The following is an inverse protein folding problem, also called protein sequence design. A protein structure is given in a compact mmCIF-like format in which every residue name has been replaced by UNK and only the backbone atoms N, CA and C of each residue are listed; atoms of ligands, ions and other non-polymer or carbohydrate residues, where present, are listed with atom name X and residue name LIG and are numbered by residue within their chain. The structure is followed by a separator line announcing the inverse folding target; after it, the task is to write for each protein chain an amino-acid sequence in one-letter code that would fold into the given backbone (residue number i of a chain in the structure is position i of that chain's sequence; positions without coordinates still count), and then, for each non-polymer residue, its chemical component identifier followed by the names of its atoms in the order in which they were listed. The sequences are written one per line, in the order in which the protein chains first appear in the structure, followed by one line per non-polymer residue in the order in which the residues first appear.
data_IF_478175240426
#
_entry.id   IF_478175240426
#
_cell.length_a   1.000
_cell.length_b   1.000
_cell.length_c   1.000
_cell.angle_alpha   90.00
_cell.angle_beta   90.00
_cell.angle_gamma   90.00
#
_symmetry.space_group_name_H-M   'P 1'
#
loop_
_entity.id
_entity.type
_entity.pdbx_description
1 polymer ?
#
# COMPACT_ATOMS: atom_id res chain seq x y z
N UNK A 1 7.02 5.97 19.92
CA UNK A 1 6.98 5.18 19.64
C UNK A 1 7.80 4.77 18.43
N UNK A 2 7.54 3.30 18.63
CA UNK A 2 8.84 2.79 17.94
C UNK A 2 8.63 2.54 16.29
N UNK A 3 8.77 3.75 15.43
CA UNK A 3 8.37 3.84 14.16
C UNK A 3 9.57 3.03 13.25
N UNK A 4 8.75 2.26 12.38
CA UNK A 4 9.53 1.51 10.86
C UNK A 4 9.84 2.69 10.09
N UNK A 5 11.13 3.43 9.67
CA UNK A 5 11.21 4.24 8.40
C UNK A 5 11.05 2.91 7.50
N UNK A 6 10.10 3.70 5.94
CA UNK A 6 10.32 3.37 4.43
C UNK A 6 11.67 3.07 4.18
N UNK A 7 12.43 2.06 3.42
CA UNK A 7 13.38 2.03 3.14
C UNK A 7 13.89 2.05 1.51
N UNK A 8 12.71 2.84 1.24
CA UNK A 8 12.35 2.77 -0.21
C UNK A 8 11.78 3.78 -1.12
N UNK A 9 11.29 4.78 0.05
CA UNK A 9 11.33 6.24 -0.91
C UNK A 9 12.28 6.92 -1.26
N UNK A 10 11.39 7.43 -2.24
CA UNK A 10 12.63 8.24 -2.93
C UNK A 10 13.70 7.68 -3.77
N UNK A 11 13.33 5.98 -4.30
CA UNK A 11 13.79 4.70 -4.72
C UNK A 11 12.73 4.51 -5.64
N UNK A 12 12.05 4.04 -5.07
CA UNK A 12 10.82 3.00 -5.67
C UNK A 12 9.22 3.96 -5.39
N UNK A 13 9.48 5.14 -4.70
CA UNK A 13 8.25 5.97 -5.39
C UNK A 13 8.79 7.57 -4.69
N UNK A 14 8.51 8.20 -5.16
CA UNK A 14 8.54 9.81 -4.58
C UNK A 14 8.77 9.80 -3.00
N UNK A 15 9.56 10.51 -2.41
CA UNK A 15 10.05 10.77 -1.11
C UNK A 15 9.27 12.12 -0.82
N UNK A 16 8.64 12.76 -1.54
CA UNK A 16 7.90 14.20 -1.39
C UNK A 16 6.69 14.19 -1.10
N UNK A 17 6.10 14.38 -0.12
CA UNK A 17 4.71 14.27 -0.28
C UNK A 17 3.47 14.60 -1.22
N UNK A 18 3.76 15.75 -1.41
CA UNK A 18 2.74 16.05 -2.73
C UNK A 18 3.32 15.56 -4.15
N UNK A 19 4.43 15.06 -4.41
CA UNK A 19 4.21 14.49 -5.80
C UNK A 19 3.73 13.16 -5.29
N UNK A 20 4.46 12.03 -4.25
CA UNK A 20 3.36 11.24 -3.53
C UNK A 20 1.91 10.89 -3.90
N UNK A 21 1.47 11.79 -3.48
CA UNK A 21 0.32 12.21 -3.00
C UNK A 21 -0.47 12.42 -4.92
N UNK A 22 0.19 13.23 -5.48
CA UNK A 22 -0.59 13.60 -6.73
C UNK A 22 -0.63 11.94 -8.31
N UNK A 23 0.84 11.20 -7.87
CA UNK A 23 1.23 10.05 -8.40
C UNK A 23 -0.19 9.00 -8.56
N UNK A 24 -0.43 8.80 -6.81
CA UNK A 24 -1.40 8.14 -6.83
C UNK A 24 -2.31 8.17 -7.37
N UNK A 25 -2.92 9.40 -6.85
CA UNK A 25 -4.21 10.26 -7.64
C UNK A 25 -4.21 10.07 -9.17
N UNK A 26 -3.36 10.12 -9.58
CA UNK A 26 -3.24 10.02 -11.35
C UNK A 26 -3.22 8.30 -11.93
N UNK A 27 -2.67 7.54 -10.81
CA UNK A 27 -2.86 6.14 -11.08
C UNK A 27 -5.00 5.66 -10.30
N UNK A 28 -5.34 6.19 -9.59
CA UNK A 28 -5.90 5.88 -8.80
C UNK A 28 -7.25 6.25 -9.92
N UNK A 29 -7.24 7.54 -10.23
CA UNK A 29 -8.07 8.45 -11.64
C UNK A 29 -7.96 7.63 -13.11
N UNK A 30 -6.77 7.33 -13.64
CA UNK A 30 -6.49 6.55 -14.97
C UNK A 30 -7.17 5.40 -14.75
N UNK A 31 -7.85 4.74 -13.46
CA UNK A 31 -8.77 3.71 -13.80
C UNK A 31 -10.09 3.50 -14.33
N UNK A 32 -10.31 2.46 -14.91
CA UNK A 32 -11.91 2.61 -15.30
C UNK A 32 -13.04 2.16 -14.57
N UNK A 33 -13.85 2.72 -14.62
CA UNK A 33 -15.27 2.30 -13.91
C UNK A 33 -15.30 0.71 -13.61
N UNK A 34 -15.25 0.69 -12.81
CA UNK A 34 -15.30 -1.02 -12.16
C UNK A 34 -16.98 -1.23 -11.43
N UNK A 35 -17.48 -2.04 -12.55
CA UNK A 35 -18.77 -2.50 -11.95
C UNK A 35 -18.47 -4.14 -11.26
N UNK A 36 -18.30 -4.12 -10.20
CA UNK A 36 -17.91 -5.32 -9.57
C UNK A 36 -19.70 -5.88 -9.06
N UNK A 37 -19.86 -7.28 -8.86
CA UNK A 37 -20.95 -7.73 -8.24
C UNK A 37 -20.65 -8.04 -6.78
N UNK A 38 -21.63 -7.44 -5.46
CA UNK A 38 -21.26 -7.50 -4.06
C UNK A 38 -20.29 -6.72 -3.69
N UNK A 39 -19.37 -7.11 -2.49
CA UNK A 39 -18.64 -6.10 -1.74
C UNK A 39 -17.05 -6.81 -2.00
N UNK A 40 -16.38 -5.45 -2.03
CA UNK A 40 -15.08 -5.72 -2.06
C UNK A 40 -13.91 -6.03 -1.16
N UNK A 41 -13.80 -7.08 -0.23
CA UNK A 41 -13.17 -7.14 0.82
C UNK A 41 -11.69 -7.27 0.85
N UNK A 42 -11.37 -7.21 -0.70
CA UNK A 42 -9.58 -7.48 -0.53
C UNK A 42 -9.05 -7.04 -2.08
N UNK A 43 -7.72 -6.48 -2.33
CA UNK A 43 -7.33 -6.38 -3.70
C UNK A 43 -5.79 -7.03 -3.66
N UNK A 44 -5.90 -7.52 -4.97
CA UNK A 44 -4.22 -8.22 -5.13
C UNK A 44 -3.52 -6.59 -6.16
N UNK A 45 -2.44 -6.39 -5.37
CA UNK A 45 -1.69 -5.28 -6.31
C UNK A 45 -0.42 -6.11 -6.42
N UNK A 46 0.45 -5.16 -7.29
CA UNK A 46 1.99 -5.27 -7.32
C UNK A 46 2.55 -4.23 -7.04
N UNK A 47 4.18 -5.01 -6.29
CA UNK A 47 4.81 -4.19 -5.84
C UNK A 47 6.03 -3.69 -5.69
N UNK A 48 6.34 -3.47 -7.50
CA UNK A 48 7.06 -3.32 -7.81
C UNK A 48 7.24 -1.58 -7.97
N UNK A 49 8.53 -0.98 -8.07
CA UNK A 49 8.42 0.43 -8.05
C UNK A 49 7.23 0.96 -9.25
N UNK A 50 6.43 2.15 -8.64
CA UNK A 50 5.80 3.25 -8.93
C UNK A 50 5.40 3.32 -10.59
N UNK A 51 6.96 3.54 -10.87
CA UNK A 51 6.50 3.95 -11.83
C UNK A 51 6.76 2.71 -13.22
N UNK A 52 6.84 1.32 -12.96
CA UNK A 52 6.72 0.21 -13.31
C UNK A 52 5.33 -0.59 -13.05
N UNK A 53 4.60 -0.26 -12.14
CA UNK A 53 3.45 -0.73 -11.81
C UNK A 53 2.49 0.20 -10.93
N UNK A 54 2.21 1.16 -10.78
CA UNK A 54 1.89 1.87 -10.38
C UNK A 54 0.08 2.09 -11.03
N UNK A 55 0.21 1.87 -12.10
CA UNK A 55 -1.09 2.33 -12.95
C UNK A 55 -1.84 0.85 -12.99
N UNK A 56 -0.97 -0.18 -12.72
CA UNK A 56 -1.63 -1.74 -12.21
C UNK A 56 -1.98 -1.95 -10.77
N UNK A 57 -1.59 -1.38 -10.19
CA UNK A 57 -1.85 -0.84 -8.55
C UNK A 57 -3.44 -0.39 -8.49
N UNK A 58 -3.03 0.39 -9.54
CA UNK A 58 -3.92 1.64 -9.16
C UNK A 58 -5.42 1.16 -9.66
N UNK A 59 -5.83 0.07 -10.75
CA UNK A 59 -6.57 -0.64 -10.76
C UNK A 59 -7.49 -0.89 -9.77
N UNK A 60 -6.62 -1.39 -9.42
CA UNK A 60 -6.88 -2.74 -8.02
C UNK A 60 -7.39 -2.07 -6.74
N UNK A 61 -6.80 -0.78 -6.82
CA UNK A 61 -7.18 -0.45 -4.82
C UNK A 61 -8.43 1.13 -5.60
N UNK A 62 -8.62 1.56 -7.05
CA UNK A 62 -9.99 2.32 -7.50
C UNK A 62 -11.03 1.35 -6.91
N UNK A 63 -11.11 0.05 -6.85
CA UNK A 63 -12.05 -1.08 -6.48
C UNK A 63 -12.71 -0.76 -5.02
N UNK A 64 -11.69 -0.66 -4.37
CA UNK A 64 -12.06 -0.08 -2.37
C UNK A 64 -11.84 1.41 -2.59
N UNK A 65 -12.18 2.04 -3.55
CA UNK A 65 -12.00 3.71 -3.31
C UNK A 65 -13.45 4.31 -2.76
N UNK A 66 -12.97 5.26 -1.67
CA UNK A 66 -14.49 5.45 -1.09
C UNK A 66 -14.36 4.47 0.18
N UNK A 67 -14.16 3.72 0.88
CA UNK A 67 -14.04 2.80 1.98
C UNK A 67 -13.25 3.47 2.09
N UNK A 68 -13.63 3.02 3.68
CA UNK A 68 -12.88 3.73 5.24
C UNK A 68 -13.00 2.47 6.04
N UNK A 69 -12.50 1.66 5.69
CA UNK A 69 -11.67 0.67 6.90
C UNK A 69 -11.21 0.84 8.20
N UNK A 70 -11.93 0.25 9.28
CA UNK A 70 -11.00 0.42 11.05
C UNK A 70 -10.05 -0.14 10.71
N UNK A 71 -9.69 -1.42 10.19
CA UNK A 71 -8.34 -2.18 10.00
C UNK A 71 -8.11 -2.77 8.55
N UNK A 72 -6.94 -2.39 7.89
CA UNK A 72 -6.40 -2.90 6.33
C UNK A 72 -5.04 -4.23 6.93
N UNK A 73 -5.25 -5.55 6.40
CA UNK A 73 -4.17 -6.52 6.71
C UNK A 73 -3.67 -6.55 5.07
N UNK A 74 -2.06 -5.98 5.18
CA UNK A 74 -1.56 -6.17 4.08
C UNK A 74 -0.31 -7.13 4.37
N UNK A 75 -0.73 -8.55 2.81
CA UNK A 75 0.13 -9.59 3.10
C UNK A 75 1.06 -10.03 1.53
N UNK A 76 2.26 -10.07 2.26
CA UNK A 76 3.39 -9.55 1.20
C UNK A 76 4.46 -10.64 1.26
N UNK A 77 4.61 -11.06 0.25
CA UNK A 77 5.82 -12.23 0.31
C UNK A 77 7.31 -11.51 1.03
N UNK A 78 7.95 -12.57 1.70
CA UNK A 78 9.46 -12.41 2.26
C UNK A 78 10.48 -13.14 1.20
N UNK A 79 10.81 -11.77 0.14
CA UNK A 79 11.59 -11.94 -0.62
C UNK A 79 13.26 -12.22 -0.21
N UNK A 80 13.31 -12.52 0.80
CA UNK A 80 14.66 -12.86 1.47
C UNK A 80 14.28 -14.63 2.12
N UNK A 81 15.35 -15.02 2.03
CA UNK A 81 14.95 -16.68 2.86
C UNK A 81 14.91 -16.40 4.22
N UNK A 82 13.72 -17.09 5.06
CA UNK A 82 13.26 -17.15 6.64
C UNK A 82 12.15 -17.93 6.85
N UNK A 83 12.90 -18.71 8.01
CA UNK A 83 12.58 -20.14 8.44
C UNK A 83 11.11 -20.06 8.67
N UNK A 84 10.31 -19.25 9.46
CA UNK A 84 9.37 -18.99 9.78
C UNK A 84 7.83 -19.21 9.09
N UNK A 85 6.98 -19.89 9.19
CA UNK A 85 5.67 -19.43 8.01
C UNK A 85 5.55 -18.43 7.91
N UNK A 86 5.59 -17.27 8.89
CA UNK A 86 4.88 -16.12 9.14
C UNK A 86 5.63 -14.94 10.01
N UNK A 87 6.29 -13.65 8.92
CA UNK A 87 6.87 -12.90 9.98
C UNK A 87 5.43 -11.64 9.91
N UNK A 88 5.73 -10.97 11.41
CA UNK A 88 4.73 -9.90 11.24
C UNK A 88 5.96 -8.59 12.05
N UNK A 89 5.70 -7.35 11.68
CA UNK A 89 6.70 -5.99 12.40
C UNK A 89 6.87 -6.45 14.03
N UNK A 90 7.73 -6.03 14.62
CA UNK A 90 7.88 -5.81 16.06
C UNK A 90 7.91 -4.52 16.14
N UNK A 91 7.89 -3.38 15.33
CA UNK A 91 7.71 -1.98 15.29
C UNK A 91 6.28 -1.64 15.76
N UNK A 92 6.22 -0.09 16.02
CA UNK A 92 4.65 -0.06 16.24
C UNK A 92 4.05 0.92 15.48
N UNK A 93 5.15 1.09 14.61
CA UNK A 93 3.94 2.10 12.67
C UNK A 93 4.96 1.73 12.39
N UNK A 94 4.00 1.90 10.98
CA UNK A 94 5.27 2.02 9.43
C UNK A 94 4.74 3.71 8.87
N UNK A 95 6.05 4.08 8.74
CA UNK A 95 5.88 5.76 8.08
C UNK A 95 6.27 5.62 6.45
N UNK A 96 5.50 6.55 5.77
CA UNK A 96 4.94 6.80 4.73
C UNK A 96 5.37 8.42 4.35
N UNK A 97 5.80 9.09 3.44
CA UNK A 97 5.90 10.50 2.73
C UNK A 97 3.96 10.93 3.36
N UNK A 98 3.01 10.24 3.18
CA UNK A 98 1.86 10.52 3.41
C UNK A 98 1.72 10.41 4.71
N UNK A 99 2.70 10.38 5.71
CA UNK A 99 2.08 9.88 7.18
C UNK A 99 2.21 8.47 7.82
N UNK A 100 2.30 8.79 9.25
CA UNK A 100 2.83 7.72 9.97
C UNK A 100 0.83 6.46 9.59
N UNK A 101 1.40 5.31 9.75
CA UNK A 101 -0.04 4.48 9.59
C UNK A 101 0.53 3.35 11.02
N UNK A 102 -0.24 3.75 12.27
CA UNK A 102 -0.13 2.75 13.27
C UNK A 102 -0.20 1.31 13.00
N UNK A 103 0.19 0.51 13.64
CA UNK A 103 0.33 -1.00 13.71
C UNK A 103 -0.80 -1.49 14.39
N UNK A 104 -1.76 -2.06 14.02
CA UNK A 104 -2.69 -2.94 15.55
C UNK A 104 -1.94 -3.73 16.29
N UNK A 105 -2.67 -3.85 17.06
CA UNK A 105 -1.58 -4.93 18.41
C UNK A 105 -2.80 -5.57 18.89
N UNK A 106 -4.02 -5.91 18.77
CA UNK A 106 -5.07 -6.50 19.47
C UNK A 106 -5.89 -7.56 18.61
#
# INVERSE_FOLDING_TARGET
MDIRPSPIAGQWYPDNPAQLATSVDEYLNAAPPLHLPGEVVAVIAPHAGHIYSGAVAGHAFAAVRGRAPDLVVVVSPMHQPYVQPLLTSAHEAYQTPLGIIPIDRE
#
